data_IF_072244701678
#
_entry.id   IF_072244701678
#
_cell.length_a   1.000
_cell.length_b   1.000
_cell.length_c   1.000
_cell.angle_alpha   90.00
_cell.angle_beta   90.00
_cell.angle_gamma   90.00
#
_symmetry.space_group_name_H-M   'P 1'
#
loop_
_entity.id
_entity.type
_entity.pdbx_description
1 polymer ?
#
# COMPACT_ATOMS: atom_id res chain seq x y z
N UNK A 1 -57.54 13.55 -26.51
CA UNK A 1 -57.52 13.11 -28.00
C UNK A 1 -55.94 13.23 -28.35
N UNK A 2 -56.01 11.97 -28.38
CA UNK A 2 -55.74 10.98 -29.84
C UNK A 2 -55.50 11.53 -31.23
N UNK A 3 -54.11 11.77 -31.64
CA UNK A 3 -53.51 10.74 -32.67
C UNK A 3 -52.23 11.38 -32.98
N UNK A 4 -51.34 10.54 -33.84
CA UNK A 4 -51.20 8.95 -34.41
C UNK A 4 -49.25 8.87 -34.59
N UNK A 5 -49.30 7.69 -34.80
CA UNK A 5 -48.39 6.83 -35.64
C UNK A 5 -47.08 7.52 -36.61
N UNK A 6 -46.39 6.58 -37.07
CA UNK A 6 -45.25 5.61 -36.85
C UNK A 6 -43.92 5.63 -37.20
N UNK A 7 -42.93 4.85 -36.87
CA UNK A 7 -42.14 4.04 -37.84
C UNK A 7 -40.84 3.45 -37.23
N UNK A 8 -40.91 2.23 -37.68
CA UNK A 8 -39.66 1.69 -37.77
C UNK A 8 -39.13 0.58 -36.41
N UNK A 9 -39.27 -0.67 -36.24
CA UNK A 9 -38.58 -1.42 -35.34
C UNK A 9 -37.38 -2.51 -36.44
N UNK A 10 -36.23 -2.64 -36.29
CA UNK A 10 -35.72 -3.24 -35.07
C UNK A 10 -34.34 -3.34 -34.64
N UNK A 11 -33.97 -4.00 -33.77
CA UNK A 11 -32.86 -4.80 -32.72
C UNK A 11 -32.01 -4.67 -33.22
N UNK A 12 -31.08 -4.41 -32.97
CA UNK A 12 -29.34 -5.13 -32.66
C UNK A 12 -28.16 -4.63 -32.16
N UNK A 13 -27.31 -4.60 -30.99
CA UNK A 13 -25.96 -4.41 -30.84
C UNK A 13 -25.14 -3.59 -29.67
N UNK A 14 -25.38 -4.24 -28.66
CA UNK A 14 -24.14 -3.97 -27.92
C UNK A 14 -23.91 -2.53 -26.74
N UNK A 15 -24.52 -2.58 -25.95
CA UNK A 15 -23.88 -2.02 -24.82
C UNK A 15 -22.71 -2.50 -24.46
N UNK A 16 -21.27 -1.75 -24.33
CA UNK A 16 -19.94 -2.59 -23.70
C UNK A 16 -20.60 -2.59 -22.16
N UNK A 17 -20.31 -4.12 -21.70
CA UNK A 17 -20.47 -4.87 -20.81
C UNK A 17 -18.95 -4.79 -19.96
N UNK A 18 -18.57 -3.31 -19.27
CA UNK A 18 -17.26 -3.37 -18.75
C UNK A 18 -17.96 -4.07 -17.45
N UNK A 19 -18.55 -5.45 -17.44
CA UNK A 19 -18.72 -6.30 -16.57
C UNK A 19 -16.93 -6.86 -16.39
N UNK A 20 -16.33 -6.67 -15.39
CA UNK A 20 -15.11 -7.34 -15.18
C UNK A 20 -15.93 -8.47 -14.32
N UNK A 21 -15.84 -9.47 -14.60
CA UNK A 21 -16.11 -10.74 -14.22
C UNK A 21 -14.55 -11.71 -14.47
N UNK A 22 -13.48 -11.41 -13.36
CA UNK A 22 -12.78 -12.07 -13.08
C UNK A 22 -12.31 -12.02 -11.68
N UNK A 23 -13.54 -12.44 -10.74
CA UNK A 23 -13.33 -12.48 -9.20
C UNK A 23 -13.32 -14.24 -9.45
N UNK A 24 -12.30 -14.98 -9.74
CA UNK A 24 -11.84 -16.49 -9.90
C UNK A 24 -10.41 -16.48 -9.62
N UNK A 25 -10.52 -16.96 -8.19
CA UNK A 25 -9.20 -17.56 -7.57
C UNK A 25 -8.30 -16.64 -6.29
N UNK A 26 -9.55 -16.24 -5.38
CA UNK A 26 -8.36 -15.50 -4.23
C UNK A 26 -7.71 -16.92 -3.53
N UNK A 27 -6.72 -16.37 -4.26
CA UNK A 27 -5.69 -17.51 -3.48
C UNK A 27 -5.40 -17.03 -2.06
N UNK A 28 -5.29 -17.65 -1.01
CA UNK A 28 -5.13 -16.38 0.11
C UNK A 28 -3.94 -15.86 0.28
N UNK A 29 -4.29 -14.13 0.27
CA UNK A 29 -4.08 -13.31 -0.07
C UNK A 29 -2.82 -12.84 1.47
N UNK A 30 -1.66 -13.63 1.28
CA UNK A 30 -1.06 -13.07 2.23
C UNK A 30 -0.69 -11.57 2.97
N UNK A 31 -1.47 -11.46 3.41
CA UNK A 31 -1.63 -9.74 4.01
C UNK A 31 -0.82 -9.97 5.60
N UNK A 32 -0.44 -8.33 5.90
CA UNK A 32 0.09 -8.24 7.04
C UNK A 32 -0.56 -9.02 8.20
N UNK A 33 -1.74 -8.46 8.18
CA UNK A 33 -2.72 -8.81 9.07
C UNK A 33 -3.22 -10.17 9.29
N UNK A 34 -2.50 -11.26 8.67
CA UNK A 34 -2.56 -12.64 8.39
C UNK A 34 -1.13 -13.05 8.98
N UNK A 35 -0.10 -12.57 9.36
CA UNK A 35 0.79 -12.75 9.62
C UNK A 35 0.73 -14.02 11.29
N UNK A 36 1.81 -14.48 11.20
CA UNK A 36 1.69 -15.22 12.57
C UNK A 36 2.40 -14.60 13.42
N UNK A 37 1.59 -14.71 14.76
CA UNK A 37 1.25 -14.15 15.79
C UNK A 37 2.83 -13.75 16.60
N UNK A 38 3.55 -14.52 16.61
CA UNK A 38 5.23 -14.62 17.01
C UNK A 38 6.44 -14.26 16.18
N UNK A 39 5.66 -13.67 14.73
CA UNK A 39 6.67 -13.24 14.17
C UNK A 39 6.32 -12.06 13.80
N UNK A 40 4.77 -11.56 13.68
CA UNK A 40 4.48 -10.36 14.17
C UNK A 40 4.87 -9.61 15.49
N UNK A 41 4.88 -9.79 16.37
CA UNK A 41 5.50 -9.68 17.73
C UNK A 41 7.15 -9.60 17.41
N UNK A 42 7.91 -10.64 16.91
CA UNK A 42 9.18 -10.47 16.72
C UNK A 42 9.87 -9.18 15.64
N UNK A 43 8.45 -8.87 14.53
CA UNK A 43 8.80 -7.96 14.04
C UNK A 43 8.63 -6.29 14.55
N UNK A 44 7.65 -6.23 15.21
CA UNK A 44 7.47 -5.25 16.26
C UNK A 44 8.64 -4.61 17.19
N UNK A 45 9.18 -5.89 17.92
CA UNK A 45 10.02 -6.02 18.62
C UNK A 45 11.47 -4.87 18.04
N UNK A 46 12.19 -5.80 16.70
CA UNK A 46 13.07 -5.34 15.88
C UNK A 46 13.08 -4.29 15.51
N UNK A 47 11.29 -3.49 15.06
CA UNK A 47 11.53 -2.28 14.27
C UNK A 47 11.67 -1.06 15.92
N UNK A 48 11.37 -1.73 17.11
CA UNK A 48 11.49 -0.31 18.28
C UNK A 48 12.58 -0.12 18.22
N UNK A 49 13.30 -1.90 18.73
CA UNK A 49 14.81 -1.91 18.79
C UNK A 49 15.69 -0.82 17.99
N UNK A 50 15.27 -0.86 17.10
CA UNK A 50 16.28 -0.55 15.23
C UNK A 50 16.02 1.06 15.50
N UNK A 51 14.77 1.44 15.38
CA UNK A 51 14.41 2.61 15.66
C UNK A 51 15.45 3.85 16.93
N UNK A 52 14.98 3.35 18.18
CA UNK A 52 16.19 3.50 18.91
C UNK A 52 17.36 4.08 18.75
N UNK A 53 17.96 3.07 18.70
CA UNK A 53 18.71 2.28 18.34
C UNK A 53 19.97 3.52 17.38
N UNK A 54 18.85 4.19 16.34
CA UNK A 54 18.90 4.72 14.94
C UNK A 54 18.64 6.25 15.74
N UNK A 55 17.88 6.61 16.48
CA UNK A 55 17.72 7.86 17.24
C UNK A 55 18.97 8.39 18.23
N UNK A 56 19.47 7.26 18.59
CA UNK A 56 20.43 7.56 19.74
C UNK A 56 21.95 7.64 19.27
N UNK A 57 21.66 7.07 17.75
CA UNK A 57 23.11 6.78 17.23
C UNK A 57 23.29 8.05 16.09
N UNK A 58 22.50 9.12 15.59
CA UNK A 58 22.28 10.00 14.54
C UNK A 58 21.66 11.04 15.60
N UNK A 59 21.36 11.43 16.86
CA UNK A 59 21.10 12.76 17.45
C UNK A 59 19.74 13.09 16.63
N UNK A 60 18.70 11.79 16.81
CA UNK A 60 17.09 11.98 16.25
C UNK A 60 17.22 12.20 14.97
N UNK A 61 18.27 11.44 14.18
CA UNK A 61 17.68 11.41 12.61
C UNK A 61 18.38 13.33 12.49
N UNK A 62 19.01 13.68 13.54
CA UNK A 62 19.87 15.32 13.04
C UNK A 62 19.88 15.10 10.92
N UNK A 63 20.71 14.34 10.79
CA UNK A 63 21.00 14.70 9.33
C UNK A 63 19.87 14.12 8.14
N UNK A 64 18.64 14.30 8.52
CA UNK A 64 17.60 13.59 7.64
C UNK A 64 16.84 15.17 7.22
N UNK A 65 16.94 15.28 5.27
CA UNK A 65 15.83 16.75 5.42
C UNK A 65 14.69 15.91 5.43
N UNK A 66 13.61 16.72 6.60
CA UNK A 66 12.17 16.26 6.58
C UNK A 66 11.41 16.85 5.66
N UNK A 67 11.84 18.18 5.15
CA UNK A 67 10.84 18.69 3.93
C UNK A 67 11.37 17.46 2.58
N UNK A 68 12.18 17.57 2.51
CA UNK A 68 12.30 16.80 1.02
C UNK A 68 11.85 15.40 1.46
N UNK A 69 11.85 14.77 2.83
CA UNK A 69 11.50 13.06 3.02
C UNK A 69 9.65 13.63 3.31
N UNK A 70 9.18 14.65 3.62
CA UNK A 70 7.80 14.72 3.21
C UNK A 70 6.86 14.68 2.04
N UNK A 71 7.44 15.60 1.05
CA UNK A 71 7.52 15.63 -0.47
C UNK A 71 7.63 14.12 -1.17
N UNK A 72 8.45 13.69 -0.73
CA UNK A 72 8.69 12.74 -1.26
C UNK A 72 7.55 11.57 -0.98
N UNK A 73 6.98 11.38 0.34
CA UNK A 73 6.29 10.37 0.98
C UNK A 73 4.80 10.83 0.16
N UNK A 74 4.83 11.69 0.11
CA UNK A 74 3.50 12.79 -0.21
C UNK A 74 3.43 12.24 -1.88
N UNK A 75 4.30 12.64 -2.76
CA UNK A 75 4.39 12.09 -3.90
C UNK A 75 4.04 10.40 -3.96
N UNK A 76 4.80 10.06 -3.43
CA UNK A 76 4.84 8.00 -3.08
C UNK A 76 3.22 7.81 -2.83
N UNK A 77 2.88 8.58 -2.20
CA UNK A 77 1.42 7.83 -2.24
C UNK A 77 0.33 8.30 -2.60
N UNK A 78 0.52 9.59 -3.26
CA UNK A 78 -0.62 9.68 -4.25
C UNK A 78 -0.57 8.74 -5.72
N UNK A 79 1.19 8.52 -5.95
CA UNK A 79 1.09 7.17 -6.63
C UNK A 79 0.60 5.97 -6.49
N UNK A 80 0.84 5.78 -5.38
CA UNK A 80 -0.12 4.50 -4.64
C UNK A 80 -1.56 4.45 -4.60
N UNK A 81 -2.14 5.90 -3.91
CA UNK A 81 -3.40 5.56 -4.58
C UNK A 81 -4.33 6.37 -5.63
N UNK A 82 -3.28 5.93 -6.99
CA UNK A 82 -3.82 6.57 -8.20
C UNK A 82 -3.69 5.14 -8.90
N UNK A 83 -2.68 4.23 -8.70
CA UNK A 83 -2.84 3.06 -8.81
C UNK A 83 -3.52 2.51 -8.30
N UNK A 84 -4.08 1.86 -7.06
CA UNK A 84 -5.13 0.95 -6.19
C UNK A 84 -6.81 1.91 -6.64
N UNK A 85 -6.76 3.02 -7.61
CA UNK A 85 -7.96 3.35 -8.14
C UNK A 85 -8.09 2.70 -9.24
N UNK A 86 -6.99 2.71 -10.08
CA UNK A 86 -6.65 1.74 -11.24
C UNK A 86 -7.17 0.27 -11.33
N UNK A 87 -6.86 0.13 -10.10
CA UNK A 87 -7.05 -1.41 -9.97
C UNK A 87 -5.73 -2.43 -10.18
N UNK A 88 -4.86 -1.61 -9.52
CA UNK A 88 -3.11 -2.48 -9.77
C UNK A 88 -3.34 -3.32 -8.58
N UNK A 89 -2.22 -4.67 -8.57
CA UNK A 89 -2.42 -5.79 -7.40
C UNK A 89 -0.83 -5.29 -6.55
N UNK A 90 -1.33 -5.80 -4.91
CA UNK A 90 -0.19 -5.34 -4.54
C UNK A 90 1.39 -5.74 -4.91
N UNK A 91 1.33 -6.92 -5.84
CA UNK A 91 2.62 -8.05 -6.06
C UNK A 91 2.44 -7.81 -7.65
N UNK A 92 2.13 -6.25 -8.31
CA UNK A 92 2.64 -6.22 -9.31
C UNK A 92 3.95 -5.26 -9.55
N UNK A 93 4.73 -5.99 -10.86
CA UNK A 93 6.31 -4.79 -10.79
C UNK A 93 6.05 -3.46 -10.61
N UNK A 94 5.40 -3.13 -11.28
CA UNK A 94 5.21 -1.31 -11.31
C UNK A 94 4.81 -0.75 -9.55
N UNK A 95 3.98 -1.85 -8.89
CA UNK A 95 3.99 -1.49 -7.43
C UNK A 95 5.05 -2.18 -6.29
N UNK A 96 5.79 -2.85 -6.78
CA UNK A 96 6.89 -3.09 -6.24
C UNK A 96 7.93 -2.63 -6.42
N UNK A 97 8.06 -1.65 -7.67
CA UNK A 97 8.73 -0.79 -7.56
C UNK A 97 8.57 0.75 -6.97
N UNK A 98 7.16 1.26 -6.40
CA UNK A 98 6.88 1.81 -5.83
C UNK A 98 7.31 1.74 -3.88
N UNK A 99 7.38 0.64 -3.88
CA UNK A 99 7.29 0.11 -2.56
C UNK A 99 8.84 -0.07 -2.33
N UNK A 100 9.56 -0.74 -3.57
CA UNK A 100 11.43 0.30 -3.16
C UNK A 100 11.57 1.20 -3.40
N UNK A 101 10.94 2.14 -3.85
CA UNK A 101 11.06 3.62 -3.13
C UNK A 101 10.47 4.07 -1.51
N UNK A 102 9.62 3.27 -1.50
CA UNK A 102 8.86 3.53 -0.02
C UNK A 102 10.11 3.29 0.87
N UNK A 103 10.65 1.55 0.86
CA UNK A 103 11.86 1.17 1.58
C UNK A 103 12.81 2.17 1.31
N UNK A 104 13.78 2.71 0.18
CA UNK A 104 14.78 3.57 0.33
C UNK A 104 14.23 5.07 1.24
N UNK A 105 12.90 5.68 1.01
CA UNK A 105 12.52 6.54 1.90
C UNK A 105 13.10 6.60 3.24
N UNK A 106 12.06 5.34 3.72
CA UNK A 106 12.51 5.10 4.84
C UNK A 106 13.70 4.65 5.63
N UNK A 107 14.94 4.08 4.48
CA UNK A 107 16.19 4.14 4.61
C UNK A 107 16.93 5.27 4.99
N UNK A 108 16.24 6.30 5.02
CA UNK A 108 16.62 7.93 5.09
C UNK A 108 17.13 8.26 6.10
N UNK A 109 16.40 7.39 7.58
CA UNK A 109 16.50 7.41 8.58
C UNK A 109 17.23 6.72 9.11
N UNK A 110 16.89 5.43 8.91
CA UNK A 110 17.81 4.12 8.82
C UNK A 110 17.63 3.27 8.02
N UNK A 111 18.39 2.26 7.35
CA UNK A 111 18.48 1.36 6.73
C UNK A 111 17.40 0.12 7.88
N UNK A 112 16.19 -0.05 7.54
CA UNK A 112 15.68 -1.36 8.45
C UNK A 112 15.85 -2.65 8.04
N UNK A 113 15.65 -3.39 8.74
CA UNK A 113 16.08 -4.96 8.16
C UNK A 113 15.05 -5.51 8.09
N UNK A 114 14.52 -6.48 7.52
CA UNK A 114 13.51 -7.28 7.19
C UNK A 114 12.46 -7.59 7.95
N UNK A 115 12.98 -7.64 8.93
CA UNK A 115 11.62 -7.98 9.90
C UNK A 115 11.03 -6.54 10.42
N UNK A 116 12.35 -5.56 10.87
CA UNK A 116 11.83 -3.80 11.13
C UNK A 116 10.87 -3.32 10.41
N UNK A 117 11.00 -3.91 8.48
CA UNK A 117 10.20 -2.86 7.57
C UNK A 117 8.79 -3.92 7.94
N UNK A 118 8.33 -4.74 8.14
CA UNK A 118 7.32 -5.78 8.04
C UNK A 118 6.84 -4.93 9.81
N UNK A 119 7.57 -4.34 10.84
CA UNK A 119 7.09 -4.30 11.68
C UNK A 119 6.66 -2.65 11.43
N UNK A 120 7.26 -1.92 10.80
CA UNK A 120 6.45 -0.94 10.41
C UNK A 120 5.33 -0.84 9.48
N UNK A 121 5.06 -2.35 8.18
CA UNK A 121 3.76 -2.06 7.78
C UNK A 121 2.32 -2.79 9.23
N UNK A 122 3.13 -3.28 10.09
CA UNK A 122 1.88 -3.42 11.23
C UNK A 122 1.53 -2.57 11.86
N UNK A 123 3.20 -1.51 12.27
CA UNK A 123 2.21 -0.28 13.10
C UNK A 123 1.34 0.84 12.21
N UNK A 124 1.66 0.97 10.94
CA UNK A 124 0.88 1.46 10.17
C UNK A 124 -0.84 0.90 9.85
N UNK A 125 -1.28 -0.44 10.26
CA UNK A 125 -1.97 -1.23 10.46
C UNK A 125 -2.71 -1.56 11.94
N UNK A 126 -1.90 -0.67 12.98
CA UNK A 126 -2.30 -1.19 13.91
C UNK A 126 -2.51 0.64 15.14
N UNK A 127 -1.91 1.48 14.82
CA UNK A 127 -1.64 2.44 15.46
C UNK A 127 -2.63 3.48 14.38
N UNK A 128 -3.93 3.71 14.82
CA UNK A 128 -4.92 4.63 14.40
C UNK A 128 -4.76 6.30 13.83
N UNK A 129 -3.76 6.67 14.84
CA UNK A 129 -3.22 7.68 13.99
C UNK A 129 -2.39 7.57 12.66
N UNK A 130 -1.31 6.67 12.63
CA UNK A 130 -1.11 6.50 11.28
C UNK A 130 -1.83 5.48 10.14
N UNK A 131 -2.72 4.68 10.63
CA UNK A 131 -3.49 4.09 9.68
C UNK A 131 -4.80 5.39 9.08
N UNK A 132 -5.44 5.69 9.72
CA UNK A 132 -6.11 7.66 9.33
C UNK A 132 -5.11 8.43 8.32
N UNK A 133 -3.63 8.68 8.54
CA UNK A 133 -2.73 9.48 7.91
C UNK A 133 -2.60 9.04 6.69
N UNK A 134 -2.62 7.19 6.63
CA UNK A 134 -2.01 6.32 5.18
C UNK A 134 -3.70 6.54 4.23
N UNK A 135 -4.62 6.46 4.94
CA UNK A 135 -6.01 6.02 4.22
C UNK A 135 -6.76 7.88 3.81
N UNK A 136 -5.83 8.61 4.26
CA UNK A 136 -6.35 10.00 3.98
C UNK A 136 -6.01 9.90 2.43
N UNK A 137 -5.16 8.94 1.83
CA UNK A 137 -4.96 8.92 0.47
C UNK A 137 -5.78 8.14 -0.21
N UNK A 138 -6.62 7.18 0.24
CA UNK A 138 -7.00 6.02 0.00
C UNK A 138 -7.46 5.13 0.92
N UNK A 139 -8.95 4.99 0.74
CA UNK A 139 -9.34 4.30 1.87
C UNK A 139 -8.92 2.64 1.66
N UNK A 140 -8.28 2.06 1.18
CA UNK A 140 -7.77 1.16 1.31
C UNK A 140 -6.17 0.93 1.35
N UNK A 141 -5.97 2.25 1.50
CA UNK A 141 -4.34 2.44 1.52
C UNK A 141 -3.46 1.71 2.53
N UNK A 142 -3.79 1.25 3.68
CA UNK A 142 -3.22 0.63 4.47
C UNK A 142 -2.68 -0.72 4.14
N UNK A 143 -4.20 -1.12 4.02
CA UNK A 143 -4.31 -2.74 3.59
C UNK A 143 -3.13 -3.62 2.52
N UNK A 144 -3.49 -2.43 1.24
CA UNK A 144 -2.60 -2.61 0.07
C UNK A 144 -1.44 -2.32 0.18
N UNK A 145 -0.76 -1.41 0.62
CA UNK A 145 0.43 -1.40 0.96
C UNK A 145 1.21 -2.39 1.64
N UNK A 146 0.27 -2.78 3.44
CA UNK A 146 0.86 -3.92 3.82
C UNK A 146 1.02 -4.90 3.15
N UNK A 147 0.57 -5.72 2.35
CA UNK A 147 0.68 -6.21 1.80
C UNK A 147 1.31 -6.36 0.44
N UNK A 148 1.78 -5.39 0.09
CA UNK A 148 2.71 -4.74 -1.21
C UNK A 148 4.05 -4.98 -0.41
N UNK A 149 4.29 -4.93 0.57
CA UNK A 149 5.13 -4.42 2.04
C UNK A 149 5.73 -6.14 1.94
N UNK A 150 4.54 -6.98 2.64
CA UNK A 150 4.86 -7.90 2.86
C UNK A 150 5.85 -8.67 1.53
N UNK A 151 5.29 -8.51 0.36
CA UNK A 151 5.49 -8.94 -0.69
C UNK A 151 7.02 -8.97 -1.21
N UNK A 152 7.20 -7.56 -0.82
CA UNK A 152 9.06 -6.73 -1.15
C UNK A 152 9.83 -6.98 -0.08
N UNK A 153 9.26 -7.32 1.21
CA UNK A 153 10.17 -8.20 2.10
C UNK A 153 10.58 -9.48 1.95
N UNK A 154 9.54 -10.44 1.63
CA UNK A 154 9.91 -11.55 0.89
C UNK A 154 10.93 -12.03 -0.76
N UNK A 155 10.98 -11.14 -1.18
CA UNK A 155 11.28 -11.15 -2.51
C UNK A 155 12.93 -10.86 -2.73
N UNK A 156 12.49 -8.78 -2.12
CA UNK A 156 13.94 -8.56 -2.45
C UNK A 156 14.45 -7.88 -1.08
N UNK A 157 14.15 -7.97 -0.27
CA UNK A 157 15.30 -8.03 1.37
C UNK A 157 15.68 -9.18 1.99
#
# INVERSE_FOLDING_TARGET
MAQSAAAGIPERGGRPLFRNHYRQGMTPQMSISTMDREHAEQCRRTLAGEQAASLAATGDWAHVDKDQVHRDWHELYGELAAAITAGAQPDDEAIQELVGRHYAIAGRFYVPSRDAYLGMALLYAEDDAMRNWHNSYHPEMVEFLGTAMLRYAGTRL
#
